data_IF_797452349574
#
_entry.id   IF_797452349574
#
_cell.length_a   1.000
_cell.length_b   1.000
_cell.length_c   1.000
_cell.angle_alpha   90.00
_cell.angle_beta   90.00
_cell.angle_gamma   90.00
#
_symmetry.space_group_name_H-M   'P 1'
#
loop_
_entity.id
_entity.type
_entity.pdbx_description
1 polymer ?
#
# COMPACT_ATOMS: atom_id res chain seq x y z
N UNK A 1 -22.91 17.57 14.06
CA UNK A 1 -22.16 16.49 14.39
C UNK A 1 -22.23 15.78 13.43
N UNK A 2 -21.70 15.98 12.39
CA UNK A 2 -21.55 14.96 10.96
C UNK A 2 -20.74 13.26 11.27
N UNK A 3 -21.78 12.62 11.45
CA UNK A 3 -21.94 11.11 11.19
C UNK A 3 -20.49 10.54 10.37
N UNK A 4 -19.49 9.81 10.83
CA UNK A 4 -18.69 9.58 9.41
C UNK A 4 -19.13 8.04 9.20
N UNK A 5 -19.43 7.94 8.43
CA UNK A 5 -19.95 6.23 7.83
C UNK A 5 -18.57 5.67 7.96
N UNK A 6 -18.06 4.66 8.78
CA UNK A 6 -17.91 3.69 8.69
C UNK A 6 -17.41 3.12 6.95
N UNK A 7 -16.64 3.46 6.35
CA UNK A 7 -16.33 2.65 5.55
C UNK A 7 -15.31 1.54 5.50
N UNK A 8 -16.14 0.45 5.79
CA UNK A 8 -15.97 -0.92 5.90
C UNK A 8 -15.12 -1.73 5.06
N UNK A 9 -14.73 -1.22 3.62
CA UNK A 9 -14.51 -1.73 2.52
C UNK A 9 -13.22 -1.17 2.42
N UNK A 10 -12.12 -0.48 3.39
CA UNK A 10 -10.76 -0.47 3.05
C UNK A 10 -10.07 -1.75 3.70
N UNK A 11 -9.34 -2.27 2.80
CA UNK A 11 -8.55 -3.51 3.26
C UNK A 11 -7.29 -2.80 4.01
N UNK A 12 -6.44 -3.74 4.81
CA UNK A 12 -5.76 -3.03 6.01
C UNK A 12 -4.34 -3.98 5.67
N UNK A 13 -3.33 -2.68 6.03
CA UNK A 13 -1.81 -3.46 5.89
C UNK A 13 -1.15 -2.85 6.77
N UNK A 14 0.33 -3.30 6.47
CA UNK A 14 1.35 -2.62 7.53
C UNK A 14 2.44 -2.72 6.70
N UNK A 15 3.75 -1.84 6.91
CA UNK A 15 5.08 -1.41 6.37
C UNK A 15 6.09 -2.01 7.31
N UNK A 16 6.96 -2.50 7.19
CA UNK A 16 7.74 -3.12 7.32
C UNK A 16 9.04 -2.74 6.81
N UNK A 17 10.56 -2.96 7.53
CA UNK A 17 11.84 -2.39 7.15
C UNK A 17 12.74 -3.00 9.00
N UNK A 18 13.93 -2.78 8.28
CA UNK A 18 15.23 -3.09 9.20
C UNK A 18 14.30 -2.09 10.82
N UNK A 19 14.11 -1.38 10.71
CA UNK A 19 13.33 -0.59 11.75
C UNK A 19 12.44 -1.29 12.57
N UNK A 20 11.72 -2.46 12.20
CA UNK A 20 10.23 -2.76 12.61
C UNK A 20 11.00 -4.18 13.83
N UNK A 21 12.95 -4.30 13.47
CA UNK A 21 13.41 -5.51 14.75
C UNK A 21 14.29 -4.80 15.50
N UNK A 22 14.48 -5.29 16.44
CA UNK A 22 15.39 -5.04 17.37
C UNK A 22 16.77 -4.73 16.39
N UNK A 23 17.29 -3.83 17.23
CA UNK A 23 18.58 -2.90 16.70
C UNK A 23 19.90 -4.45 16.70
N UNK A 24 19.61 -5.27 17.43
CA UNK A 24 20.87 -6.68 17.23
C UNK A 24 20.12 -7.55 16.52
N UNK A 25 18.98 -7.46 15.49
CA UNK A 25 18.35 -8.08 14.74
C UNK A 25 17.65 -9.49 15.90
N UNK A 26 18.08 -9.87 17.00
CA UNK A 26 17.54 -10.92 17.71
C UNK A 26 16.02 -11.05 18.07
N UNK A 27 15.31 -9.68 17.50
CA UNK A 27 13.91 -9.61 18.17
C UNK A 27 13.02 -9.11 17.45
N UNK A 28 11.95 -10.20 16.51
CA UNK A 28 11.52 -10.34 14.76
C UNK A 28 9.97 -9.93 15.21
N UNK A 29 9.02 -9.37 14.69
CA UNK A 29 7.63 -9.33 14.71
C UNK A 29 6.88 -10.62 14.76
N UNK A 30 6.14 -11.43 15.48
CA UNK A 30 5.06 -12.25 15.60
C UNK A 30 4.28 -12.38 14.52
N UNK A 31 4.81 -13.39 13.18
CA UNK A 31 3.93 -12.95 12.33
C UNK A 31 2.59 -13.62 12.56
N UNK A 32 2.60 -14.91 13.51
CA UNK A 32 1.15 -15.41 13.82
C UNK A 32 0.31 -14.32 14.55
N UNK A 33 0.78 -13.40 15.34
CA UNK A 33 0.17 -12.54 15.87
C UNK A 33 -0.68 -11.33 14.52
N UNK A 34 0.50 -11.16 13.78
CA UNK A 34 -0.37 -10.49 12.36
C UNK A 34 -1.50 -10.82 11.98
N UNK A 35 -1.30 -12.57 11.91
CA UNK A 35 -1.74 -12.75 11.10
C UNK A 35 -3.65 -13.10 11.58
N UNK A 36 -3.24 -12.83 13.32
CA UNK A 36 -4.91 -13.11 13.41
C UNK A 36 -5.41 -11.58 14.11
N UNK A 37 -4.51 -10.77 13.96
CA UNK A 37 -4.94 -9.55 14.32
C UNK A 37 -6.43 -8.96 13.57
N UNK A 38 -7.03 -7.85 14.39
CA UNK A 38 -8.32 -7.57 13.76
C UNK A 38 -8.33 -5.83 13.73
N UNK A 39 -8.33 -5.31 12.49
CA UNK A 39 -8.86 -5.90 11.51
C UNK A 39 -7.47 -7.03 10.64
N UNK A 40 -8.12 -7.64 10.14
CA UNK A 40 -6.96 -8.80 9.20
C UNK A 40 -5.80 -7.86 8.66
N UNK A 41 -4.80 -8.32 8.67
CA UNK A 41 -3.95 -7.62 8.00
C UNK A 41 -3.59 -8.54 6.72
N UNK A 42 -4.15 -7.77 5.23
CA UNK A 42 -4.34 -8.20 3.69
C UNK A 42 -3.15 -7.76 3.54
N UNK A 43 -2.35 -7.23 3.43
CA UNK A 43 -0.92 -6.80 2.77
C UNK A 43 -0.22 -6.38 3.46
N UNK A 44 1.42 -6.51 3.33
CA UNK A 44 2.41 -6.46 3.83
C UNK A 44 3.21 -5.50 2.78
N UNK A 45 3.50 -3.87 2.73
CA UNK A 45 4.62 -3.48 2.32
C UNK A 45 6.39 -4.03 3.10
N UNK A 46 7.62 -4.33 2.72
CA UNK A 46 8.65 -3.98 3.45
C UNK A 46 9.79 -3.50 2.37
N UNK A 47 10.73 -2.88 3.30
CA UNK A 47 12.03 -2.46 2.25
C UNK A 47 12.41 -3.67 2.25
N UNK A 48 13.23 -3.50 0.47
CA UNK A 48 13.42 -4.17 -0.22
C UNK A 48 15.34 -3.70 -0.12
N UNK A 49 15.74 -2.19 -0.63
CA UNK A 49 16.86 -1.80 -0.66
C UNK A 49 16.86 -0.45 -0.71
N UNK A 50 17.70 0.16 -0.75
CA UNK A 50 17.73 1.98 -0.77
C UNK A 50 19.13 1.96 -1.81
N UNK A 51 18.89 3.02 -3.03
CA UNK A 51 19.82 3.12 -3.67
C UNK A 51 20.28 1.75 -4.78
N UNK A 52 21.77 2.24 -5.08
CA UNK A 52 22.14 0.70 -5.91
C UNK A 52 23.27 -0.32 -4.48
N UNK A 53 22.93 -0.05 -3.46
CA UNK A 53 24.19 -0.90 -2.37
C UNK A 53 23.54 -1.39 -1.14
N UNK A 54 22.81 -0.91 -0.52
CA UNK A 54 21.93 -0.90 0.30
C UNK A 54 20.82 -2.15 0.23
N UNK A 55 20.79 -3.07 0.83
CA UNK A 55 19.86 -4.70 0.77
C UNK A 55 19.51 -4.87 2.38
N UNK A 56 18.01 -4.37 2.90
CA UNK A 56 17.67 -4.59 3.90
C UNK A 56 17.87 -6.17 4.43
N UNK A 57 18.47 -6.44 5.69
CA UNK A 57 18.35 -6.89 6.30
C UNK A 57 17.37 -8.29 6.51
N UNK A 58 16.37 -7.57 6.89
CA UNK A 58 14.78 -8.36 7.57
C UNK A 58 13.97 -8.69 6.58
N UNK A 59 14.39 -8.12 5.07
CA UNK A 59 13.74 -8.46 3.86
C UNK A 59 13.16 -9.63 3.27
N UNK A 60 14.08 -10.50 3.06
CA UNK A 60 13.78 -12.12 2.89
C UNK A 60 13.21 -12.53 4.12
N UNK A 61 13.31 -12.60 5.10
CA UNK A 61 12.77 -13.02 6.48
C UNK A 61 11.23 -12.59 6.24
N UNK A 62 10.94 -11.06 6.01
CA UNK A 62 9.69 -10.64 6.21
C UNK A 62 8.91 -10.86 4.36
N UNK A 63 9.81 -11.40 3.62
CA UNK A 63 9.04 -11.94 2.63
C UNK A 63 8.59 -13.24 3.07
N UNK A 64 9.34 -14.42 3.43
CA UNK A 64 8.71 -15.16 3.72
C UNK A 64 7.52 -15.57 4.64
N UNK A 65 7.60 -14.96 5.80
CA UNK A 65 6.52 -14.68 6.94
C UNK A 65 5.41 -13.59 5.89
N UNK A 66 5.25 -12.89 5.73
CA UNK A 66 4.07 -12.11 4.88
C UNK A 66 3.37 -13.24 4.09
N UNK A 67 3.92 -13.70 3.10
CA UNK A 67 3.83 -15.11 2.07
C UNK A 67 3.09 -16.34 3.10
N UNK A 68 3.46 -16.82 4.13
CA UNK A 68 3.16 -17.61 4.66
C UNK A 68 1.99 -17.69 5.50
N UNK A 69 1.65 -16.19 5.63
CA UNK A 69 0.23 -16.02 6.59
C UNK A 69 -0.42 -15.75 5.24
N UNK A 70 -0.41 -15.42 3.95
CA UNK A 70 -1.63 -15.45 2.87
C UNK A 70 -1.09 -13.81 2.63
N UNK A 71 -0.36 -12.90 2.96
CA UNK A 71 -0.85 -11.14 3.05
C UNK A 71 -0.16 -11.20 1.33
N UNK A 72 -0.84 -10.27 0.71
CA UNK A 72 -0.03 -9.63 -0.69
C UNK A 72 0.98 -8.92 0.00
N UNK A 73 2.09 -9.09 -0.95
CA UNK A 73 3.43 -8.66 -0.75
C UNK A 73 3.71 -7.24 -1.37
N UNK A 74 4.11 -6.27 -1.65
CA UNK A 74 4.97 -5.22 -1.50
C UNK A 74 6.22 -4.59 -1.08
N UNK A 75 7.13 -5.06 -2.03
CA UNK A 75 8.50 -4.93 -1.93
C UNK A 75 9.17 -3.47 -2.30
N UNK A 76 9.36 -2.42 -1.46
CA UNK A 76 9.73 -1.41 -1.91
C UNK A 76 11.46 -1.05 -1.91
N UNK A 77 11.60 -0.05 -2.99
CA UNK A 77 12.76 0.33 -2.68
C UNK A 77 13.46 1.58 -2.65
N UNK A 78 13.87 2.65 -2.00
CA UNK A 78 14.05 3.36 -1.60
C UNK A 78 15.02 4.45 -3.08
N UNK A 79 14.25 5.26 -3.71
CA UNK A 79 14.95 5.74 -4.39
C UNK A 79 16.10 6.79 -4.34
N UNK A 80 17.35 6.96 -4.43
CA UNK A 80 18.33 8.30 -4.45
C UNK A 80 18.30 8.65 -5.74
N UNK A 81 17.75 10.22 -5.94
CA UNK A 81 17.76 11.35 -6.97
C UNK A 81 19.17 11.43 -7.39
N UNK A 82 19.54 11.21 -8.36
CA UNK A 82 21.50 11.87 -8.59
C UNK A 82 22.53 10.60 -8.96
N UNK A 83 21.88 9.22 -8.24
CA UNK A 83 22.57 7.78 -8.94
C UNK A 83 21.71 7.01 -10.12
N UNK A 84 22.51 6.42 -10.91
CA UNK A 84 21.95 6.03 -12.01
C UNK A 84 20.83 4.94 -11.54
N UNK A 85 19.61 5.39 -12.33
CA UNK A 85 18.35 4.45 -12.48
C UNK A 85 19.53 3.50 -12.44
N UNK A 86 19.90 2.58 -13.78
CA UNK A 86 19.61 1.39 -14.45
C UNK A 86 21.09 0.59 -12.56
N UNK A 87 21.85 1.22 -12.26
CA UNK A 87 22.45 0.50 -11.23
C UNK A 87 21.40 0.49 -9.61
N UNK A 88 20.49 0.90 -9.52
CA UNK A 88 19.14 0.96 -8.58
C UNK A 88 18.62 -0.14 -8.71
N UNK A 89 18.34 -0.04 -10.25
CA UNK A 89 16.88 -0.85 -10.43
C UNK A 89 17.35 -2.19 -10.21
N UNK A 90 18.36 -2.64 -11.61
CA UNK A 90 19.63 -3.66 -11.20
C UNK A 90 19.81 -4.60 -9.76
N UNK A 91 19.63 -3.45 -8.83
CA UNK A 91 20.17 -3.62 -7.11
C UNK A 91 18.94 -4.63 -6.71
N UNK A 92 17.73 -3.62 -6.75
CA UNK A 92 16.47 -4.04 -6.43
C UNK A 92 16.04 -5.50 -6.94
N UNK A 93 16.35 -5.73 -8.32
CA UNK A 93 15.73 -6.89 -8.80
C UNK A 93 16.85 -7.82 -8.45
N UNK A 94 18.29 -7.27 -8.05
CA UNK A 94 18.79 -8.55 -7.24
C UNK A 94 18.40 -8.47 -6.46
N UNK A 95 17.97 -8.31 -5.86
CA UNK A 95 17.41 -8.62 -3.96
C UNK A 95 16.17 -9.55 -4.00
N UNK A 96 15.47 -9.06 -5.47
CA UNK A 96 14.45 -10.02 -5.59
C UNK A 96 14.55 -11.35 -6.08
N UNK A 97 15.77 -12.10 -6.67
CA UNK A 97 15.84 -13.05 -7.40
C UNK A 97 15.24 -14.44 -6.21
N UNK A 98 14.72 -14.99 -7.09
CA UNK A 98 14.30 -16.38 -6.99
C UNK A 98 12.55 -15.95 -6.10
N UNK A 99 12.24 -14.62 -6.52
CA UNK A 99 10.96 -14.10 -6.25
C UNK A 99 9.93 -14.16 -7.71
N UNK A 100 9.01 -14.98 -7.55
CA UNK A 100 7.97 -14.87 -8.70
C UNK A 100 7.51 -13.23 -8.42
N UNK A 101 7.80 -12.96 -9.47
CA UNK A 101 7.61 -11.21 -9.94
C UNK A 101 5.99 -10.66 -9.96
N UNK A 102 5.14 -12.11 -10.62
CA UNK A 102 3.81 -11.60 -10.64
C UNK A 102 3.15 -12.04 -9.63
N UNK A 103 3.81 -12.27 -8.67
CA UNK A 103 2.70 -12.47 -7.54
C UNK A 103 2.41 -11.96 -6.24
N UNK A 104 3.73 -10.56 -6.89
CA UNK A 104 3.88 -9.55 -5.96
C UNK A 104 3.53 -7.83 -6.63
N UNK A 105 3.60 -6.91 -6.14
CA UNK A 105 4.20 -5.20 -6.36
C UNK A 105 4.67 -4.25 -5.95
N UNK A 106 5.67 -3.81 -7.01
CA UNK A 106 7.06 -3.47 -7.15
C UNK A 106 6.47 -2.17 -6.24
N UNK A 107 7.38 -0.93 -5.49
CA UNK A 107 7.24 -0.07 -5.28
C UNK A 107 8.28 0.80 -5.07
N UNK A 108 8.43 1.91 -5.96
CA UNK A 108 9.24 3.17 -5.77
C UNK A 108 8.92 4.21 -4.22
N UNK A 109 9.54 4.24 -3.28
CA UNK A 109 9.39 4.86 -2.16
C UNK A 109 10.75 6.53 -2.63
N UNK A 110 9.90 7.38 -3.14
CA UNK A 110 10.59 8.69 -3.63
C UNK A 110 9.80 9.64 -2.93
N UNK A 111 10.78 9.63 -1.79
CA UNK A 111 10.98 11.25 -0.79
C UNK A 111 12.53 12.46 -0.13
N UNK A 112 13.12 11.20 -0.92
CA UNK A 112 14.69 12.01 -0.81
C UNK A 112 14.95 12.96 -2.00
N UNK A 113 15.39 13.94 -2.27
CA UNK A 113 15.62 15.32 -2.91
C UNK A 113 17.13 15.38 -2.85
N UNK A 114 18.25 14.65 -2.04
CA UNK A 114 19.24 14.88 -2.13
C UNK A 114 20.20 15.98 -2.84
N UNK A 115 19.17 17.09 -2.64
CA UNK A 115 19.86 18.62 -3.02
C UNK A 115 19.94 18.85 -4.69
N UNK A 116 19.18 17.06 -5.26
CA UNK A 116 18.51 17.08 -6.67
C UNK A 116 18.04 18.23 -7.06
N UNK A 117 18.42 18.48 -7.91
CA UNK A 117 16.66 19.46 -8.84
C UNK A 117 15.97 18.79 -9.34
N UNK A 118 14.53 19.57 -9.09
CA UNK A 118 13.20 18.65 -9.90
C UNK A 118 12.86 17.98 -11.13
N UNK A 119 13.97 18.41 -11.76
CA UNK A 119 14.45 17.86 -13.35
C UNK A 119 15.04 16.80 -12.89
N UNK A 120 15.71 16.90 -12.82
CA UNK A 120 16.80 15.06 -12.08
C UNK A 120 16.10 14.48 -11.57
N UNK A 121 15.15 14.63 -10.64
CA UNK A 121 14.22 13.93 -9.83
C UNK A 121 13.08 13.12 -10.91
N UNK A 122 12.93 13.90 -11.62
CA UNK A 122 11.50 13.48 -12.41
C UNK A 122 12.20 12.36 -13.58
N UNK A 123 13.41 12.91 -14.10
CA UNK A 123 14.28 11.98 -15.07
C UNK A 123 14.78 10.80 -14.19
N UNK A 124 15.20 10.68 -13.36
CA UNK A 124 15.97 9.69 -12.24
C UNK A 124 14.57 8.75 -11.77
N UNK A 125 13.07 9.19 -11.80
CA UNK A 125 12.32 8.36 -11.50
C UNK A 125 11.82 7.67 -12.48
N UNK A 126 11.70 8.54 -13.88
CA UNK A 126 10.87 7.91 -15.03
C UNK A 126 11.97 6.79 -15.93
N UNK A 127 12.88 7.16 -15.89
CA UNK A 127 14.37 6.11 -15.92
C UNK A 127 13.93 4.75 -14.97
N UNK A 128 13.73 4.85 -13.50
CA UNK A 128 13.34 3.47 -13.23
C UNK A 128 11.72 3.21 -13.42
N UNK A 129 10.61 3.97 -13.60
CA UNK A 129 9.31 3.16 -14.11
C UNK A 129 9.82 2.96 -15.39
N UNK A 130 10.48 3.35 -16.19
CA UNK A 130 10.37 2.68 -17.25
C UNK A 130 11.61 1.43 -17.46
N UNK A 131 12.81 1.46 -16.67
CA UNK A 131 13.59 0.03 -16.57
C UNK A 131 12.54 -1.14 -15.78
N UNK A 132 11.98 -0.87 -14.88
CA UNK A 132 11.23 -2.06 -14.39
C UNK A 132 9.69 -1.92 -15.11
N UNK A 133 9.56 -1.15 -15.65
CA UNK A 133 7.97 -1.56 -16.40
C UNK A 133 8.77 -2.87 -17.66
N UNK A 134 10.16 -2.65 -18.10
CA UNK A 134 10.61 -3.21 -18.98
C UNK A 134 11.15 -4.57 -18.49
N UNK A 135 11.18 -4.60 -17.27
CA UNK A 135 11.76 -6.41 -16.93
C UNK A 135 10.39 -6.62 -16.12
N UNK A 136 9.30 -6.45 -15.72
CA UNK A 136 8.40 -6.97 -14.85
C UNK A 136 6.86 -6.59 -15.76
N UNK A 137 6.91 -6.03 -16.84
CA UNK A 137 5.59 -5.82 -17.60
C UNK A 137 4.47 -4.76 -17.07
N UNK A 138 4.98 -4.30 -16.07
CA UNK A 138 4.36 -3.11 -15.74
C UNK A 138 4.90 -1.85 -14.73
N UNK A 139 4.01 -0.68 -14.51
CA UNK A 139 4.83 0.24 -13.84
C UNK A 139 4.73 -0.14 -12.19
N UNK A 140 5.86 0.12 -11.42
CA UNK A 140 5.39 -0.08 -9.95
C UNK A 140 4.67 1.10 -9.35
N UNK A 141 4.32 0.81 -8.05
CA UNK A 141 3.37 1.93 -7.71
C UNK A 141 4.35 3.34 -6.80
N UNK A 142 4.59 4.34 -6.64
CA UNK A 142 5.33 5.19 -6.52
C UNK A 142 4.63 5.64 -4.80
N UNK A 143 5.44 5.68 -4.02
CA UNK A 143 5.52 6.33 -2.92
C UNK A 143 5.89 7.31 -2.26
N UNK A 144 4.90 8.47 -1.79
CA UNK A 144 5.52 9.39 -1.20
C UNK A 144 4.36 10.09 -0.67
N UNK A 145 4.53 11.75 -0.47
CA UNK A 145 3.76 12.74 0.16
C UNK A 145 3.66 13.51 -0.75
N UNK A 146 2.08 13.96 -1.05
CA UNK A 146 1.28 14.70 -2.02
C UNK A 146 2.64 16.40 -2.03
N UNK A 147 2.28 16.94 -0.92
CA UNK A 147 3.47 17.98 -1.03
C UNK A 147 4.86 17.80 -1.73
N UNK A 148 5.43 16.90 -1.00
CA UNK A 148 6.65 16.84 -1.66
C UNK A 148 6.78 16.09 -3.14
N UNK A 149 6.24 15.60 -3.77
CA UNK A 149 6.04 15.34 -5.32
C UNK A 149 5.55 16.70 -5.70
N UNK A 150 4.64 17.75 -5.48
CA UNK A 150 4.44 18.85 -5.89
C UNK A 150 5.25 20.03 -6.29
N UNK A 151 6.02 19.52 -5.46
CA UNK A 151 7.60 20.46 -5.11
C UNK A 151 9.14 19.78 -6.02
N UNK A 152 9.09 18.52 -5.84
CA UNK A 152 10.30 17.81 -6.50
C UNK A 152 9.75 16.98 -7.91
N UNK A 153 8.52 16.87 -8.47
CA UNK A 153 8.72 16.11 -9.61
C UNK A 153 7.53 16.63 -10.57
N UNK A 154 7.71 16.53 -11.27
CA UNK A 154 6.63 16.57 -12.73
C UNK A 154 6.32 15.42 -13.54
N UNK A 155 4.69 15.59 -12.65
CA UNK A 155 4.07 14.34 -12.45
C UNK A 155 3.26 14.33 -14.06
N UNK A 156 3.11 15.20 -14.53
CA UNK A 156 3.30 15.50 -16.35
C UNK A 156 3.97 15.05 -16.78
N UNK A 157 5.05 14.62 -16.91
CA UNK A 157 5.83 13.92 -17.43
C UNK A 157 6.23 12.21 -17.49
N UNK A 158 5.56 11.70 -15.98
CA UNK A 158 5.63 10.55 -15.69
C UNK A 158 4.30 9.52 -16.74
N UNK A 159 4.66 8.36 -16.96
CA UNK A 159 2.79 7.83 -17.11
C UNK A 159 1.87 7.81 -16.06
N UNK A 160 0.95 6.93 -16.70
CA UNK A 160 -0.13 6.78 -15.77
C UNK A 160 0.56 5.48 -14.76
N UNK A 161 0.62 5.71 -13.04
CA UNK A 161 1.27 4.96 -12.79
C UNK A 161 0.17 5.10 -11.25
N UNK A 162 -0.06 3.88 -10.02
CA UNK A 162 -0.52 3.86 -8.96
C UNK A 162 0.02 4.68 -7.94
N UNK A 163 -0.77 5.18 -6.98
CA UNK A 163 -0.07 6.07 -6.25
C UNK A 163 -0.10 5.25 -4.28
N UNK A 164 0.80 5.38 -3.74
CA UNK A 164 0.60 5.25 -2.40
C UNK A 164 1.17 6.84 -1.40
N UNK A 165 0.30 7.50 -0.78
CA UNK A 165 -0.08 8.32 -0.52
C UNK A 165 0.47 8.83 0.88
N UNK A 166 1.54 8.85 1.58
CA UNK A 166 1.65 9.20 2.65
C UNK A 166 1.02 10.28 3.83
N UNK A 167 -0.13 10.22 4.52
CA UNK A 167 -0.73 11.82 5.17
C UNK A 167 -1.19 11.24 6.47
N UNK A 168 -0.71 11.60 7.22
CA UNK A 168 -0.82 11.48 8.90
C UNK A 168 -1.93 12.64 9.56
N UNK A 169 -2.69 12.27 10.40
CA UNK A 169 -3.38 12.71 11.13
C UNK A 169 -3.09 12.72 12.45
N UNK A 170 -2.60 13.97 12.91
CA UNK A 170 -1.75 14.39 14.54
C UNK A 170 -3.31 14.87 15.23
N UNK A 171 -4.20 15.24 14.93
CA UNK A 171 -5.05 15.83 16.12
C UNK A 171 -6.36 14.81 16.58
N UNK A 172 -5.92 14.54 17.59
CA UNK A 172 -6.86 14.10 18.61
C UNK A 172 -8.49 14.31 18.13
N UNK A 173 -9.66 13.40 18.36
CA UNK A 173 -9.43 12.27 19.00
C UNK A 173 -9.01 11.08 18.05
N UNK A 174 -8.54 11.13 17.19
CA UNK A 174 -8.45 9.95 15.48
C UNK A 174 -7.63 9.36 16.55
N UNK A 175 -7.65 7.82 16.11
CA UNK A 175 -7.07 6.82 16.84
C UNK A 175 -5.43 6.95 15.74
N UNK A 176 -4.37 6.51 16.14
CA UNK A 176 -3.42 6.59 14.98
C UNK A 176 -3.27 5.41 14.32
N UNK A 177 -4.77 4.60 13.77
CA UNK A 177 -5.20 3.46 13.17
C UNK A 177 -6.29 3.72 12.11
N UNK A 178 -6.16 3.18 10.97
CA UNK A 178 -7.51 2.68 10.40
C UNK A 178 -7.24 1.54 9.34
N UNK A 179 -8.10 1.40 9.29
CA UNK A 179 -8.83 1.20 7.60
C UNK A 179 -9.75 2.18 7.84
N UNK A 180 -10.34 2.67 9.35
CA UNK A 180 -11.22 3.34 9.31
C UNK A 180 -11.45 5.11 9.28
N UNK A 181 -10.03 5.24 8.55
CA UNK A 181 -9.54 7.11 8.60
C UNK A 181 -10.21 7.58 7.68
N UNK A 182 -11.11 8.67 8.25
CA UNK A 182 -12.28 9.47 7.55
C UNK A 182 -11.94 10.10 6.13
N UNK A 183 -10.64 10.57 6.14
CA UNK A 183 -10.36 11.47 4.85
C UNK A 183 -9.60 10.79 4.21
N UNK A 184 -9.74 11.06 2.55
CA UNK A 184 -8.81 10.35 2.05
C UNK A 184 -7.24 11.31 1.69
N UNK A 185 -6.25 10.65 1.48
CA UNK A 185 -5.24 11.16 1.53
C UNK A 185 -5.16 12.40 0.33
N UNK A 186 -4.55 13.73 0.88
CA UNK A 186 -4.10 14.79 -0.34
C UNK A 186 -3.37 13.91 -1.49
N UNK A 187 -4.43 14.72 -2.47
CA UNK A 187 -3.43 14.39 -3.89
C UNK A 187 -2.64 14.94 -4.80
N UNK A 188 -1.29 14.59 -4.97
CA UNK A 188 -0.43 15.07 -5.96
C UNK A 188 -1.20 16.39 -7.18
N UNK A 189 -0.81 17.50 -7.61
CA UNK A 189 -1.49 18.10 -8.75
C UNK A 189 -1.09 17.29 -10.00
N UNK A 190 -2.46 17.13 -10.59
CA UNK A 190 -1.99 15.86 -11.80
C UNK A 190 -2.93 14.84 -11.30
N UNK A 191 -2.55 14.12 -10.04
CA UNK A 191 -2.78 12.82 -9.61
C UNK A 191 -4.72 13.16 -9.41
N UNK A 192 -5.66 11.80 -10.13
CA UNK A 192 -6.90 12.07 -9.85
C UNK A 192 -7.51 10.82 -8.79
N UNK A 193 -6.53 9.91 -8.56
CA UNK A 193 -6.42 8.67 -7.36
C UNK A 193 -5.67 7.71 -6.79
N UNK A 194 -6.26 7.93 -5.81
CA UNK A 194 -4.59 7.11 -4.84
C UNK A 194 -5.24 5.57 -4.95
N UNK A 195 -4.37 4.83 -4.62
CA UNK A 195 -4.24 3.12 -4.13
C UNK A 195 -3.94 2.75 -2.94
N UNK A 196 -2.81 3.11 -2.58
CA UNK A 196 -2.94 3.17 -0.72
C UNK A 196 -2.63 4.09 -0.11
N UNK A 197 -2.48 4.37 0.60
CA UNK A 197 -2.84 5.56 2.12
C UNK A 197 -2.15 5.00 2.97
N UNK A 198 -0.59 5.40 3.45
CA UNK A 198 -0.22 5.29 4.61
C UNK A 198 -1.04 6.08 5.57
N UNK A 199 -1.41 5.88 6.72
CA UNK A 199 -2.07 6.61 7.32
C UNK A 199 -2.05 7.10 8.96
N UNK A 200 -0.62 6.19 9.05
CA UNK A 200 0.26 6.50 10.14
C UNK A 200 1.28 5.90 10.02
N UNK A 201 2.74 6.80 10.71
CA UNK A 201 3.72 5.99 11.48
C UNK A 201 3.97 5.19 12.98
N UNK A 202 2.52 5.75 13.83
CA UNK A 202 2.76 5.49 14.95
C UNK A 202 1.86 4.51 15.61
N UNK A 203 1.10 3.68 13.96
CA UNK A 203 -0.07 2.81 15.26
C UNK A 203 0.85 1.50 15.80
N UNK A 204 0.25 1.23 16.92
CA UNK A 204 0.96 0.32 17.72
C UNK A 204 1.15 -1.37 17.23
N UNK A 205 2.31 -1.57 17.53
CA UNK A 205 3.60 -2.29 17.17
C UNK A 205 2.47 -3.76 16.86
N UNK A 206 2.03 -4.22 16.10
CA UNK A 206 1.75 -5.69 15.64
C UNK A 206 2.65 -6.77 16.09
N UNK A 207 2.74 -8.19 16.90
CA UNK A 207 3.58 -8.54 17.33
C UNK A 207 4.76 -8.51 17.72
N UNK A 208 4.35 -7.37 18.22
CA UNK A 208 5.04 -6.93 19.72
C UNK A 208 6.65 -6.80 20.01
N UNK A 209 7.25 -6.08 18.76
CA UNK A 209 8.84 -5.46 18.32
C UNK A 209 8.51 -3.86 17.95
N UNK A 210 9.41 -3.20 18.48
CA UNK A 210 9.20 -1.49 18.64
C UNK A 210 7.54 -1.43 19.87
N UNK A 211 8.10 0.29 19.73
CA UNK A 211 6.71 0.74 20.17
C UNK A 211 5.41 1.06 18.77
N UNK A 212 6.08 1.52 17.47
CA UNK A 212 5.54 2.14 16.51
C UNK A 212 5.51 1.04 15.13
N UNK A 213 4.55 1.14 14.50
CA UNK A 213 4.55 0.68 13.51
C UNK A 213 4.14 1.35 11.67
N UNK A 214 4.18 1.41 10.49
CA UNK A 214 3.41 2.07 9.55
C UNK A 214 2.20 1.33 9.57
N UNK A 215 0.92 2.19 9.31
CA UNK A 215 -0.51 1.56 8.94
C UNK A 215 -0.69 2.12 7.58
N UNK A 216 -1.07 0.97 7.18
CA UNK A 216 -2.02 1.62 5.41
C UNK A 216 -3.21 0.77 5.39
N UNK A 217 -3.77 1.36 4.33
CA UNK A 217 -5.15 1.37 3.92
C UNK A 217 -5.03 0.95 2.38
N UNK A 218 -5.78 0.11 1.62
CA UNK A 218 -6.02 0.26 -0.03
C UNK A 218 -7.00 0.51 0.08
N UNK A 219 -7.22 1.39 -1.14
CA UNK A 219 -8.30 2.19 -1.96
C UNK A 219 -8.97 1.05 -2.18
N UNK A 220 -9.77 0.25 -1.15
CA UNK A 220 -10.97 -0.79 -1.89
C UNK A 220 -11.07 -2.16 -0.91
N UNK A 221 -11.81 -2.83 -1.74
CA UNK A 221 -12.10 -4.11 -0.34
C UNK A 221 -10.53 -4.97 -0.90
N UNK A 222 -10.79 -6.24 0.30
CA UNK A 222 -9.84 -6.98 0.06
C UNK A 222 -10.07 -7.89 -0.90
N UNK A 223 -11.51 -8.08 -2.16
CA UNK A 223 -11.93 -8.83 -3.00
C UNK A 223 -10.72 -7.81 -4.38
N UNK A 224 -11.05 -6.81 -4.41
CA UNK A 224 -10.25 -5.55 -5.25
C UNK A 224 -9.01 -5.61 -4.90
N UNK A 225 -8.12 -5.71 -4.15
CA UNK A 225 -6.85 -5.99 -3.43
C UNK A 225 -6.43 -7.66 -4.36
N UNK A 226 -6.97 -8.26 -3.80
CA UNK A 226 -7.04 -9.52 -4.46
C UNK A 226 -6.43 -9.47 -5.81
N UNK A 227 -7.65 -9.07 -6.75
CA UNK A 227 -7.98 -9.23 -7.63
C UNK A 227 -6.83 -8.46 -8.65
N UNK A 228 -6.36 -7.26 -7.81
CA UNK A 228 -4.85 -6.50 -8.38
C UNK A 228 -3.85 -7.46 -8.54
N UNK A 229 -3.67 -8.41 -7.26
CA UNK A 229 -2.42 -9.31 -7.13
C UNK A 229 -2.85 -10.36 -8.33
N UNK A 230 -3.73 -10.42 -9.07
CA UNK A 230 -3.77 -11.96 -9.61
C UNK A 230 -4.10 -12.78 -9.20
N UNK A 231 -4.78 -12.73 -7.77
CA UNK A 231 -4.94 -13.75 -6.90
C UNK A 231 -7.05 -14.03 -7.44
N UNK A 232 -7.19 -15.51 -7.11
CA UNK A 232 -8.50 -15.69 -7.37
C UNK A 232 -9.50 -15.40 -6.37
N UNK A 233 -10.49 -14.68 -6.42
CA UNK A 233 -11.33 -14.49 -5.23
C UNK A 233 -11.97 -15.78 -5.13
N UNK A 234 -11.97 -16.97 -4.39
CA UNK A 234 -12.82 -17.49 -4.08
C UNK A 234 -13.96 -17.33 -2.82
N UNK A 235 -15.40 -16.90 -4.27
CA UNK A 235 -16.03 -16.65 -3.31
C UNK A 235 -16.74 -18.05 -2.76
N UNK A 236 -16.11 -18.22 -1.61
CA UNK A 236 -16.98 -19.07 -0.44
C UNK A 236 -18.46 -18.39 -0.33
N UNK A 237 -18.87 -19.10 -0.68
CA UNK A 237 -20.97 -18.56 -0.46
C UNK A 237 -21.12 -18.36 0.77
N UNK A 238 -21.31 -16.90 1.06
CA UNK A 238 -21.39 -16.67 2.50
C UNK A 238 -22.85 -17.31 2.70
N UNK A 239 -22.99 -18.43 3.71
CA UNK A 239 -24.21 -19.02 4.05
C UNK A 239 -24.81 -18.13 5.09
N UNK A 240 -26.54 -17.93 4.69
CA UNK A 240 -27.15 -17.48 4.93
C UNK A 240 -27.46 -17.96 6.60
N UNK A 241 -27.07 -16.64 7.76
CA UNK A 241 -26.99 -17.35 8.88
C UNK A 241 -28.56 -17.53 9.53
N UNK A 242 -29.82 -17.45 8.44
CA UNK A 242 -31.31 -18.31 8.66
C UNK A 242 -31.64 -19.43 8.36
N UNK A 243 -31.24 -19.86 6.94
CA UNK A 243 -31.31 -20.87 6.42
C UNK A 243 -30.42 -21.84 5.66
N UNK A 244 -29.05 -21.33 6.00
CA UNK A 244 -27.81 -22.27 5.82
C UNK A 244 -28.27 -22.34 4.09
N UNK A 245 -28.24 -21.56 3.00
CA UNK A 245 -28.34 -21.55 2.15
C UNK A 245 -27.15 -20.45 1.07
N UNK A 246 -27.03 -20.16 0.16
CA UNK A 246 -25.89 -19.75 -0.37
C UNK A 246 -26.54 -18.17 -0.55
N UNK A 247 -25.93 -17.49 0.57
CA UNK A 247 -26.81 -15.47 -0.49
C UNK A 247 -26.28 -15.57 -1.58
N UNK A 248 -27.39 -15.91 -2.67
CA UNK A 248 -27.50 -15.23 -4.17
C UNK A 248 -27.59 -13.48 -3.74
N UNK A 249 -26.11 -13.02 -4.10
CA UNK A 249 -26.52 -11.77 -4.18
C UNK A 249 -27.38 -11.11 -5.48
N UNK A 250 -28.40 -10.69 -5.06
CA UNK A 250 -29.63 -10.19 -5.88
C UNK A 250 -28.32 -8.32 -6.19
N UNK A 251 -27.97 -8.70 -7.01
CA UNK A 251 -27.33 -6.84 -8.31
C UNK A 251 -28.40 -6.53 -8.47
N UNK A 252 -28.96 -5.42 -7.63
CA UNK A 252 -29.59 -4.39 -7.51
C UNK A 252 -29.68 -3.81 -9.27
N UNK A 253 -29.70 -4.07 -10.25
CA UNK A 253 -29.73 -3.88 -11.21
C UNK A 253 -30.91 -2.61 -11.08
N UNK A 254 -29.80 -1.21 -12.18
CA UNK A 254 -30.14 0.36 -10.88
C UNK A 254 -31.64 0.32 -11.86
N UNK A 255 -32.36 0.62 -10.55
CA UNK A 255 -33.75 1.02 -11.11
C UNK A 255 -33.74 2.72 -10.17
N UNK A 256 -34.04 3.31 -10.67
CA UNK A 256 -33.65 4.74 -10.06
C UNK A 256 -34.78 5.10 -9.75
N UNK A 257 -35.13 5.81 -8.29
CA UNK A 257 -36.37 6.05 -7.24
C UNK A 257 -37.25 6.79 -8.25
N UNK A 258 -38.52 6.23 -8.22
CA UNK A 258 -39.56 6.27 -8.39
C UNK A 258 -40.24 7.41 -7.01
N UNK A 259 -40.30 8.82 -7.02
CA UNK A 259 -41.22 9.41 -6.48
C UNK A 259 -42.55 9.11 -6.14
N UNK A 260 -42.76 8.48 -5.25
CA UNK A 260 -44.36 8.44 -4.54
C UNK A 260 -44.99 9.98 -4.28
N UNK A 261 -45.91 9.95 -4.96
CA UNK A 261 -46.70 11.14 -4.51
C UNK A 261 -47.48 11.43 -3.24
N UNK A 262 -47.02 13.08 -2.94
CA UNK A 262 -47.51 12.96 -1.41
C UNK A 262 -48.81 13.57 -1.70
N UNK A 263 -49.98 12.59 -0.89
CA UNK A 263 -51.07 13.22 -0.96
C UNK A 263 -50.79 14.08 0.65
N UNK A 264 -51.72 15.02 0.27
CA UNK A 264 -51.94 15.96 1.48
C UNK A 264 -53.51 15.77 2.28
N UNK A 265 -53.50 15.50 3.33
CA UNK A 265 -54.50 15.26 4.07
C UNK A 265 -53.75 16.37 5.76
#
# INVERSE_FOLDING_TARGET
MTYFVRNQNYAFGIDLSRYSVSADLRHWPDFNLIARHSPKVDFVAMRAGISWGYRDPSFRRFYEESTRIGACVLPYHVLYPGEPALKQMNHFLHILEGIDLDTIRLVLDVELDHQQTRRMISNTLLACLEILKSETGRYPIIYSRALWIDEHVYVKDLPEVDWWLAQYYHRRPWPDYTPEYPCPPRMPKGVERWLIHQTTERGPAIGGVGTYMDYDRWNGSQAELWAYFGREVSLEPTLCPVDGLPCERIEALGQKPVALPVEVL
#
